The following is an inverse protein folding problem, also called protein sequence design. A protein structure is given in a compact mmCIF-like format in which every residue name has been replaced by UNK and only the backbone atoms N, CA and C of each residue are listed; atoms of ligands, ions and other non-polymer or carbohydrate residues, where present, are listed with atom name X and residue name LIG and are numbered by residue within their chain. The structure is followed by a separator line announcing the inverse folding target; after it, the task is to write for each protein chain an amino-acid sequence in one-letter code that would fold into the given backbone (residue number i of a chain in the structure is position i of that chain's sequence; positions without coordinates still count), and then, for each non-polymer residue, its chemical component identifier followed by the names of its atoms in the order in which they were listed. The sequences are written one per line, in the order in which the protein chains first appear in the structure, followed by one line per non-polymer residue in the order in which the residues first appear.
data_IF_066165786007
#
_entry.id   IF_066165786007
#
_cell.length_a   1.000
_cell.length_b   1.000
_cell.length_c   1.000
_cell.angle_alpha   90.00
_cell.angle_beta   90.00
_cell.angle_gamma   90.00
#
_symmetry.space_group_name_H-M   'P 1'
#
loop_
_entity.id
_entity.type
_entity.pdbx_description
1 polymer ?
#
# COMPACT_ATOMS: atom_id res chain seq x y z
N UNK A 1 -14.23 2.55 -36.19
CA UNK A 1 -14.76 3.50 -35.00
C UNK A 1 -15.70 3.01 -34.20
N UNK A 2 -15.32 2.78 -33.26
CA UNK A 2 -16.61 2.49 -32.25
C UNK A 2 -16.95 4.25 -31.38
N UNK A 3 -18.32 5.04 -31.87
CA UNK A 3 -18.76 5.71 -30.89
C UNK A 3 -19.08 5.84 -29.58
N UNK A 4 -18.15 6.82 -28.99
CA UNK A 4 -18.27 6.79 -27.55
C UNK A 4 -19.24 6.58 -26.73
N UNK A 5 -20.82 6.59 -26.84
CA UNK A 5 -22.37 6.27 -26.36
C UNK A 5 -21.90 4.82 -26.44
N UNK A 6 -21.23 3.98 -26.99
CA UNK A 6 -20.96 2.54 -26.72
C UNK A 6 -20.61 2.04 -25.84
N UNK A 7 -19.27 3.00 -26.09
CA UNK A 7 -18.41 2.60 -24.13
C UNK A 7 -18.56 2.59 -22.71
N UNK A 8 -19.84 3.15 -22.56
CA UNK A 8 -20.71 3.67 -21.52
C UNK A 8 -22.15 3.54 -21.83
N UNK A 9 -22.69 2.76 -21.34
CA UNK A 9 -24.18 2.30 -21.21
C UNK A 9 -24.49 2.79 -19.58
N UNK A 10 -25.11 4.21 -19.57
CA UNK A 10 -25.26 4.79 -18.47
C UNK A 10 -24.16 4.60 -17.50
N UNK A 11 -24.34 4.53 -15.96
CA UNK A 11 -23.21 4.22 -15.01
C UNK A 11 -22.14 3.01 -15.19
N UNK A 12 -22.16 1.85 -16.13
CA UNK A 12 -21.86 0.94 -16.51
C UNK A 12 -20.90 1.11 -17.05
N UNK A 13 -19.32 0.67 -16.10
CA UNK A 13 -17.67 1.31 -17.08
C UNK A 13 -17.38 -0.23 -17.73
N UNK A 14 -17.12 -0.18 -18.93
CA UNK A 14 -16.27 -1.27 -19.87
C UNK A 14 -17.88 -2.04 -20.84
N UNK A 15 -19.05 -1.57 -20.73
CA UNK A 15 -19.98 -1.96 -20.88
C UNK A 15 -19.79 -2.82 -22.24
N UNK A 16 -19.39 -2.52 -23.26
CA UNK A 16 -19.18 -2.92 -24.31
C UNK A 16 -18.05 -4.71 -24.22
N UNK A 17 -17.24 -4.06 -23.66
CA UNK A 17 -16.23 -5.14 -23.26
C UNK A 17 -17.31 -6.03 -22.47
N UNK A 18 -17.81 -6.12 -21.48
CA UNK A 18 -18.99 -7.51 -21.11
C UNK A 18 -19.55 -8.07 -21.72
N UNK A 19 -20.39 -6.93 -22.62
CA UNK A 19 -21.49 -7.53 -23.53
C UNK A 19 -20.24 -8.61 -24.43
N UNK A 20 -19.49 -8.41 -25.21
CA UNK A 20 -18.64 -9.37 -25.79
C UNK A 20 -18.02 -10.63 -24.44
N UNK A 21 -17.62 -10.26 -23.78
CA UNK A 21 -17.30 -11.67 -22.88
C UNK A 21 -17.98 -12.80 -22.03
N UNK A 22 -19.44 -11.75 -22.15
CA UNK A 22 -20.17 -12.92 -21.75
C UNK A 22 -20.54 -14.45 -22.33
N UNK A 23 -20.66 -14.64 -23.24
CA UNK A 23 -21.06 -15.39 -24.46
C UNK A 23 -19.34 -16.53 -24.08
N UNK A 24 -18.18 -16.16 -23.69
CA UNK A 24 -17.05 -16.57 -23.86
C UNK A 24 -16.32 -16.47 -21.86
N UNK A 25 -17.13 -16.47 -21.17
CA UNK A 25 -16.66 -16.29 -19.84
C UNK A 25 -17.87 -16.08 -18.83
N UNK A 26 -18.13 -16.86 -17.32
CA UNK A 26 -18.52 -17.21 -16.23
C UNK A 26 -19.21 -15.78 -15.91
N UNK A 27 -20.77 -15.43 -15.94
CA UNK A 27 -21.27 -14.07 -15.44
C UNK A 27 -20.32 -14.11 -14.15
N UNK A 28 -20.28 -14.15 -13.40
CA UNK A 28 -19.76 -14.30 -11.99
C UNK A 28 -18.05 -13.73 -12.14
N UNK A 29 -17.38 -14.30 -13.08
CA UNK A 29 -16.33 -13.70 -13.64
C UNK A 29 -16.33 -12.26 -13.92
N UNK A 30 -17.32 -11.54 -14.70
CA UNK A 30 -17.47 -10.40 -15.57
C UNK A 30 -18.11 -9.29 -14.36
N UNK A 31 -19.01 -9.84 -13.80
CA UNK A 31 -19.93 -8.89 -13.03
C UNK A 31 -19.23 -8.57 -11.56
N UNK A 32 -18.08 -9.92 -10.68
CA UNK A 32 -17.22 -9.89 -9.81
C UNK A 32 -17.04 -8.01 -9.50
N UNK A 33 -17.10 -7.53 -7.99
CA UNK A 33 -17.16 -6.22 -7.36
C UNK A 33 -15.40 -5.78 -8.06
N UNK A 34 -15.35 -5.11 -8.56
CA UNK A 34 -14.11 -4.30 -8.36
C UNK A 34 -12.91 -4.55 -7.25
N UNK A 35 -12.08 -5.77 -7.51
CA UNK A 35 -11.06 -5.02 -6.44
C UNK A 35 -9.85 -4.22 -6.98
N UNK A 36 -9.27 -3.51 -6.02
CA UNK A 36 -7.98 -2.56 -6.22
C UNK A 36 -6.71 -3.47 -6.20
N UNK A 37 -5.60 -2.86 -6.55
CA UNK A 37 -4.08 -3.84 -6.38
C UNK A 37 -4.38 -3.21 -5.26
N UNK A 38 -4.54 -3.08 -4.09
CA UNK A 38 -4.35 -3.39 -2.25
C UNK A 38 -3.34 -4.32 -2.44
N UNK A 39 -2.08 -3.12 -1.96
CA UNK A 39 -0.64 -4.15 -1.49
C UNK A 39 -1.47 -4.33 0.23
N UNK A 40 -1.01 -5.78 0.87
CA UNK A 40 -2.01 -5.64 1.91
C UNK A 40 -0.93 -4.91 3.46
N UNK A 41 -0.65 -3.60 2.94
CA UNK A 41 0.14 -3.27 4.24
C UNK A 41 -0.52 -3.16 5.56
N UNK A 42 -1.41 -3.74 5.91
CA UNK A 42 -2.50 -3.83 7.14
C UNK A 42 -1.63 -4.96 7.59
N UNK A 43 -1.40 -6.10 7.11
CA UNK A 43 -1.13 -7.24 7.32
C UNK A 43 0.44 -7.29 8.05
N UNK A 44 1.40 -6.69 6.69
CA UNK A 44 2.63 -6.89 6.75
C UNK A 44 2.67 -6.21 7.91
N UNK A 45 2.38 -5.10 8.36
CA UNK A 45 2.73 -3.93 9.89
C UNK A 45 2.80 -4.65 10.77
N UNK A 46 1.21 -5.91 10.85
CA UNK A 46 1.10 -6.58 11.76
C UNK A 46 2.26 -8.04 12.14
N UNK A 47 2.65 -8.24 11.23
CA UNK A 47 3.28 -9.71 11.18
C UNK A 47 5.00 -9.59 10.33
N UNK A 48 4.94 -9.69 9.11
CA UNK A 48 6.62 -9.10 8.74
C UNK A 48 7.17 -8.28 8.30
N UNK A 49 6.84 -6.62 8.93
CA UNK A 49 7.24 -5.44 8.86
C UNK A 49 7.09 -4.56 10.31
N UNK A 50 6.59 -5.77 11.10
CA UNK A 50 6.33 -5.03 12.69
C UNK A 50 7.63 -4.40 12.72
N UNK A 51 9.06 -4.83 13.39
CA UNK A 51 9.80 -4.68 13.96
C UNK A 51 10.47 -3.45 13.14
N UNK A 52 10.61 -3.87 11.70
CA UNK A 52 10.89 -2.59 10.51
C UNK A 52 10.35 -1.44 10.60
N UNK A 53 9.09 -0.94 11.30
CA UNK A 53 8.50 0.14 11.46
C UNK A 53 8.49 0.54 12.85
N UNK A 54 9.24 -0.12 13.42
CA UNK A 54 9.38 0.36 14.97
C UNK A 54 11.05 1.07 14.91
N UNK A 55 11.71 -0.32 14.12
CA UNK A 55 13.26 0.45 13.86
C UNK A 55 13.11 1.68 13.37
N UNK A 56 12.55 2.30 12.27
CA UNK A 56 12.98 3.54 11.87
C UNK A 56 11.78 4.65 12.73
N UNK A 57 10.76 4.49 12.95
CA UNK A 57 9.76 5.90 13.66
C UNK A 57 10.18 5.89 14.96
N UNK A 58 10.74 4.84 15.69
CA UNK A 58 11.34 5.10 17.15
C UNK A 58 12.74 5.13 17.63
N UNK A 59 12.83 5.16 15.95
CA UNK A 59 14.76 5.34 15.87
C UNK A 59 15.38 6.74 16.97
N UNK A 60 16.28 6.61 17.59
CA UNK A 60 16.96 7.88 18.26
C UNK A 60 17.08 9.26 17.19
N UNK A 61 17.09 8.67 15.63
CA UNK A 61 17.28 9.89 14.50
C UNK A 61 15.94 10.66 14.38
N UNK A 62 14.66 9.83 14.35
CA UNK A 62 13.06 9.97 14.05
C UNK A 62 12.70 10.89 15.89
N UNK A 63 13.24 10.38 16.65
CA UNK A 63 13.19 11.00 17.67
C UNK A 63 14.06 12.51 17.78
N UNK A 64 15.30 12.40 17.25
CA UNK A 64 15.93 13.72 17.34
C UNK A 64 15.62 15.05 16.29
N UNK A 65 14.87 13.94 14.99
CA UNK A 65 14.44 15.78 14.29
C UNK A 65 13.22 15.81 14.91
N UNK A 66 12.15 15.27 16.12
CA UNK A 66 11.28 16.52 16.89
C UNK A 66 9.89 16.33 15.44
N UNK A 67 9.66 15.72 14.69
CA UNK A 67 8.59 15.86 13.63
C UNK A 67 7.38 15.05 13.78
N UNK A 68 7.80 14.21 14.45
CA UNK A 68 6.49 13.26 15.52
C UNK A 68 6.91 12.82 17.08
N UNK A 69 5.89 13.05 17.87
CA UNK A 69 5.36 12.35 18.79
C UNK A 69 5.60 11.04 19.01
N UNK A 70 6.59 10.52 19.75
CA UNK A 70 6.98 9.15 19.68
C UNK A 70 6.54 8.19 20.31
N UNK A 71 5.95 8.61 21.69
CA UNK A 71 5.18 8.24 22.42
C UNK A 71 3.56 8.23 21.71
N UNK A 72 3.24 8.89 21.07
CA UNK A 72 1.83 8.76 20.20
C UNK A 72 1.58 7.23 19.07
N UNK A 73 3.36 7.68 18.35
CA UNK A 73 3.36 6.69 17.27
C UNK A 73 3.69 5.61 17.61
N UNK A 74 4.65 5.15 19.35
CA UNK A 74 4.28 4.08 19.50
C UNK A 74 2.67 3.12 19.97
N UNK A 75 2.21 3.85 20.90
CA UNK A 75 0.96 3.37 21.49
C UNK A 75 0.03 3.65 19.79
N UNK A 76 -0.05 4.02 18.69
CA UNK A 76 -0.64 3.41 17.13
C UNK A 76 0.16 2.09 16.76
N UNK A 77 1.33 1.78 17.00
CA UNK A 77 2.05 0.75 16.25
C UNK A 77 1.37 -0.25 17.38
N UNK A 78 1.36 -0.29 18.49
CA UNK A 78 0.70 -1.15 19.65
C UNK A 78 -0.68 -1.51 19.38
N UNK A 79 -1.17 -0.65 19.15
CA UNK A 79 -2.71 -0.48 18.63
C UNK A 79 -2.99 -1.78 17.67
N UNK A 80 -1.96 -1.33 16.74
CA UNK A 80 -2.35 -1.61 15.58
C UNK A 80 -1.74 -3.19 15.08
N UNK A 81 -0.64 -3.44 15.90
CA UNK A 81 0.17 -4.60 16.04
C UNK A 81 -1.30 -6.03 16.84
N UNK A 82 -1.74 -5.22 18.64
CA UNK A 82 -2.46 -6.43 18.58
C UNK A 82 -3.91 -6.11 18.21
N UNK A 83 -4.14 -5.14 17.20
CA UNK A 83 -5.68 -5.54 16.44
C UNK A 83 -6.67 -4.65 17.14
N UNK A 84 -6.45 -3.84 18.58
CA UNK A 84 -7.13 -2.78 18.90
C UNK A 84 -7.80 -2.27 18.55
N UNK A 85 -6.59 -1.09 17.08
CA UNK A 85 -7.26 -0.47 16.17
C UNK A 85 -6.42 -0.33 14.68
N UNK A 86 -7.29 0.03 13.66
CA UNK A 86 -6.23 0.30 12.60
C UNK A 86 -5.57 1.58 11.81
N UNK A 87 -3.91 1.58 12.56
CA UNK A 87 -3.41 2.84 11.66
C UNK A 87 -2.32 2.51 10.77
N UNK A 88 -2.57 1.70 10.02
CA UNK A 88 -1.81 1.12 8.74
C UNK A 88 -1.76 2.31 7.80
N UNK A 89 -2.80 2.75 7.73
CA UNK A 89 -2.32 4.08 6.44
C UNK A 89 -1.42 5.40 7.43
N UNK A 90 -1.86 5.70 8.85
CA UNK A 90 -0.61 6.84 9.66
C UNK A 90 0.40 6.35 9.37
N UNK A 91 0.78 5.05 9.59
CA UNK A 91 1.82 4.14 10.09
C UNK A 91 2.49 4.25 8.86
N UNK A 92 2.06 3.88 7.35
CA UNK A 92 2.24 3.95 6.15
C UNK A 92 3.45 4.69 5.81
N UNK A 93 2.48 6.20 5.76
CA UNK A 93 2.59 7.70 5.42
C UNK A 93 3.80 7.71 6.52
N UNK A 94 4.09 7.83 7.75
CA UNK A 94 4.83 8.50 8.99
C UNK A 94 6.30 7.56 8.25
N UNK A 95 6.55 6.31 8.11
CA UNK A 95 7.11 5.67 7.41
C UNK A 95 8.24 6.11 6.15
N UNK A 96 7.23 6.77 5.31
CA UNK A 96 7.46 6.63 4.11
C UNK A 96 8.33 8.63 4.12
N UNK A 97 7.60 9.21 5.30
CA UNK A 97 8.29 10.36 5.61
C UNK A 97 9.31 9.95 6.01
N UNK A 98 9.69 9.24 6.69
CA UNK A 98 11.23 8.80 7.77
C UNK A 98 12.30 8.51 6.61
N UNK A 99 11.54 7.44 6.11
CA UNK A 99 13.24 6.91 4.41
C UNK A 99 13.15 8.08 3.74
N UNK A 100 12.01 8.93 3.34
CA UNK A 100 12.41 9.91 2.72
C UNK A 100 14.00 10.94 2.95
N UNK A 101 13.33 11.14 4.40
CA UNK A 101 14.59 12.41 5.25
C UNK A 101 16.17 10.90 5.12
N UNK A 102 15.74 10.01 5.42
CA UNK A 102 16.71 9.06 5.29
C UNK A 102 17.75 8.97 4.49
N UNK A 103 16.91 8.75 3.15
CA UNK A 103 17.48 9.39 1.55
C UNK A 103 17.91 10.46 0.90
N UNK A 104 17.22 11.68 1.57
CA UNK A 104 17.29 12.93 0.69
C UNK A 104 18.02 13.52 1.70
N UNK A 105 17.75 13.82 2.65
CA UNK A 105 18.27 14.75 3.91
C UNK A 105 19.79 14.27 4.52
N UNK A 106 19.79 13.25 4.95
CA UNK A 106 20.46 12.73 5.87
C UNK A 106 21.86 11.40 4.55
N UNK A 107 21.24 11.59 3.48
CA UNK A 107 22.72 10.32 2.85
C UNK A 107 22.51 9.17 2.88
N UNK A 108 21.72 8.77 3.26
CA UNK A 108 21.66 7.01 3.29
C UNK A 108 21.98 6.37 2.08
N UNK A 109 22.35 5.49 1.85
CA UNK A 109 23.10 4.75 0.83
C UNK A 109 21.37 4.18 0.56
N UNK A 110 20.99 3.91 -0.91
CA UNK A 110 19.83 3.45 -1.49
C UNK A 110 20.44 1.84 -1.22
N UNK A 111 19.42 1.01 -0.95
CA UNK A 111 19.65 -0.62 -0.32
C UNK A 111 19.98 -1.24 -1.86
N UNK A 112 20.86 -1.74 -2.08
CA UNK A 112 20.96 -1.82 -3.42
C UNK A 112 19.92 -2.98 -3.84
N UNK A 113 19.36 -2.84 -5.09
CA UNK A 113 17.94 -3.73 -5.10
C UNK A 113 18.74 -4.91 -5.21
N UNK A 114 18.70 -6.36 -4.62
CA UNK A 114 18.65 -7.75 -4.97
C UNK A 114 18.76 -7.92 -6.62
N UNK A 115 19.79 -8.60 -6.97
CA UNK A 115 19.66 -9.04 -8.43
C UNK A 115 18.59 -9.91 -8.75
N UNK A 116 17.78 -9.62 -9.42
CA UNK A 116 16.61 -10.38 -9.60
C UNK A 116 17.03 -11.66 -10.59
N UNK A 117 17.08 -12.54 -10.00
CA UNK A 117 17.45 -13.97 -10.85
C UNK A 117 16.78 -14.14 -12.39
N UNK A 118 17.29 -14.44 -13.03
CA UNK A 118 16.93 -14.26 -14.63
C UNK A 118 16.44 -15.31 -14.69
N UNK A 119 15.35 -15.47 -14.66
CA UNK A 119 13.92 -16.31 -15.29
C UNK A 119 14.35 -16.79 -16.55
N UNK A 120 15.27 -17.76 -16.98
CA UNK A 120 15.77 -18.52 -18.18
C UNK A 120 14.66 -19.56 -18.09
#
# INVERSE_FOLDING_TARGET
RIPGKEHLKGWQLKSLLKDIARPLLPTDLIDRPKMGFGVPIKKWFREDLKDYLADHLLSQKARQRGMINSSVVETMIQQHVSGEAEHHYQLWTLLMMELWFDMWIDGAELPTRPAVPSLV
#
